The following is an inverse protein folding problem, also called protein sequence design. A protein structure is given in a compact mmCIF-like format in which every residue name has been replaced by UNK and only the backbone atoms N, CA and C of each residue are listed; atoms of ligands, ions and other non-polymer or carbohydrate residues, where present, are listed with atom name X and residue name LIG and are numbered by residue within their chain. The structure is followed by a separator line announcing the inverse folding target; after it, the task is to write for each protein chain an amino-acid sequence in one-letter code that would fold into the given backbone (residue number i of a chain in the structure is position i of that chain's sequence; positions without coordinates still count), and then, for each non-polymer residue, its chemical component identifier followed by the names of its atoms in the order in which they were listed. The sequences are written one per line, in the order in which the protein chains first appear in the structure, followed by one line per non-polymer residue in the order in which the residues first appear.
data_IF_239676065127
#
_entry.id   IF_239676065127
#
_cell.length_a   1.000
_cell.length_b   1.000
_cell.length_c   1.000
_cell.angle_alpha   90.00
_cell.angle_beta   90.00
_cell.angle_gamma   90.00
#
_symmetry.space_group_name_H-M   'P 1'
#
loop_
_entity.id
_entity.type
_entity.pdbx_description
1 polymer ?
#
# COMPACT_ATOMS: atom_id res chain seq x y z
N UNK A 1 18.62 25.57 -30.00
CA UNK A 1 17.81 26.12 -28.56
C UNK A 1 17.54 24.99 -27.46
N UNK A 2 18.28 24.65 -26.12
CA UNK A 2 17.42 23.76 -25.38
C UNK A 2 16.55 24.34 -24.18
N UNK A 3 15.13 24.12 -25.20
CA UNK A 3 14.02 24.15 -24.37
C UNK A 3 13.75 22.88 -23.26
N UNK A 4 14.53 22.00 -23.67
CA UNK A 4 14.07 20.35 -23.12
C UNK A 4 14.36 19.96 -21.80
N UNK A 5 15.80 20.43 -21.20
CA UNK A 5 15.91 20.27 -19.94
C UNK A 5 15.38 20.67 -18.82
N UNK A 6 15.27 22.13 -18.60
CA UNK A 6 14.27 22.86 -17.54
C UNK A 6 12.96 22.47 -17.58
N UNK A 7 12.37 22.48 -18.80
CA UNK A 7 11.06 21.70 -18.17
C UNK A 7 10.86 20.52 -17.68
N UNK A 8 11.42 19.63 -17.69
CA UNK A 8 11.35 18.31 -17.07
C UNK A 8 11.96 18.53 -15.80
N UNK A 9 12.61 19.31 -15.35
CA UNK A 9 13.36 19.51 -14.38
C UNK A 9 11.58 20.03 -13.04
N UNK A 10 11.02 20.92 -13.85
CA UNK A 10 10.46 21.45 -12.94
C UNK A 10 9.08 20.86 -12.92
N UNK A 11 8.87 19.82 -14.22
CA UNK A 11 7.44 18.90 -13.99
C UNK A 11 7.74 17.70 -12.95
N UNK A 12 9.24 17.05 -12.98
CA UNK A 12 9.39 16.56 -11.78
C UNK A 12 9.20 16.91 -10.28
N UNK A 13 9.78 18.24 -10.26
CA UNK A 13 9.45 18.85 -8.51
C UNK A 13 7.97 19.08 -8.06
N UNK A 14 7.16 19.62 -9.82
CA UNK A 14 5.67 19.53 -9.22
C UNK A 14 5.09 18.17 -8.49
N UNK A 15 5.29 16.99 -9.25
CA UNK A 15 5.15 15.68 -9.02
C UNK A 15 5.59 15.45 -7.48
N UNK A 16 6.80 15.49 -6.95
CA UNK A 16 6.74 15.44 -5.71
C UNK A 16 6.46 16.23 -4.61
N UNK A 17 6.45 17.80 -5.04
CA UNK A 17 5.79 18.58 -4.60
C UNK A 17 3.88 18.10 -4.37
N UNK A 18 2.94 17.62 -4.71
CA UNK A 18 1.99 16.86 -4.62
C UNK A 18 1.95 15.90 -4.05
N UNK A 19 2.59 14.85 -4.36
CA UNK A 19 2.84 13.77 -3.45
C UNK A 19 2.99 14.12 -2.32
N UNK A 20 3.78 15.07 -1.47
CA UNK A 20 3.79 14.99 -0.26
C UNK A 20 2.60 15.71 0.48
N UNK A 21 2.03 16.56 -0.65
CA UNK A 21 0.21 17.15 -0.11
C UNK A 21 -0.38 16.15 0.26
N UNK A 22 -0.56 14.84 -0.82
CA UNK A 22 -1.68 14.50 -0.58
C UNK A 22 -1.12 12.65 -0.28
N UNK A 23 0.00 12.64 0.35
CA UNK A 23 0.80 11.29 1.18
C UNK A 23 -0.11 11.06 2.96
N UNK A 24 -0.43 12.46 3.07
CA UNK A 24 -1.52 12.40 4.53
C UNK A 24 -2.80 11.64 3.90
N UNK A 25 -2.88 10.36 4.79
CA UNK A 25 -4.41 9.72 4.65
C UNK A 25 -4.42 9.12 3.19
N UNK A 26 -3.45 8.19 2.84
CA UNK A 26 -3.41 7.63 1.27
C UNK A 26 -3.84 5.85 1.98
N UNK A 27 -4.47 5.53 0.58
CA UNK A 27 -4.94 4.15 0.98
C UNK A 27 -4.59 3.56 -0.42
N UNK A 28 -3.70 2.38 -0.23
CA UNK A 28 -2.72 1.67 -1.81
C UNK A 28 -3.06 0.12 -1.69
N UNK A 29 -3.97 -0.14 -2.96
CA UNK A 29 -4.32 -1.54 -2.83
C UNK A 29 -4.06 -2.61 -3.70
N UNK A 30 -3.54 -3.80 -3.72
CA UNK A 30 -3.31 -4.49 -5.26
C UNK A 30 -4.35 -5.61 -4.61
N UNK A 31 -4.19 -6.42 -5.64
CA UNK A 31 -4.93 -8.12 -5.66
C UNK A 31 -3.88 -8.55 -6.54
N UNK A 32 -3.54 -10.25 -6.20
CA UNK A 32 -3.35 -10.74 -7.15
C UNK A 32 -3.60 -11.22 -8.72
N UNK A 33 -5.30 -11.64 -7.95
CA UNK A 33 -6.16 -11.69 -9.50
C UNK A 33 -6.66 -10.54 -10.04
N UNK A 34 -6.10 -9.30 -9.99
CA UNK A 34 -5.92 -8.22 -10.70
C UNK A 34 -5.00 -8.28 -11.92
N UNK A 35 -4.46 -9.13 -11.67
CA UNK A 35 -3.57 -9.59 -13.07
C UNK A 35 -3.80 -9.77 -14.48
N UNK A 36 -3.75 -9.32 -15.14
CA UNK A 36 -3.31 -9.68 -16.64
C UNK A 36 -2.37 -10.08 -16.55
N UNK A 37 -2.62 -11.74 -16.99
CA UNK A 37 -1.55 -12.44 -17.21
C UNK A 37 -0.65 -12.61 -18.61
N UNK A 38 -0.89 -11.78 -19.27
CA UNK A 38 -0.78 -11.01 -20.57
C UNK A 38 0.22 -9.77 -20.53
N UNK A 39 0.23 -8.81 -18.92
CA UNK A 39 0.31 -7.74 -18.73
C UNK A 39 1.47 -7.46 -17.78
N UNK A 40 1.97 -8.20 -17.23
CA UNK A 40 3.47 -8.04 -16.90
C UNK A 40 3.62 -6.46 -15.53
N UNK A 41 2.72 -6.75 -14.19
CA UNK A 41 2.78 -5.86 -13.40
C UNK A 41 1.82 -5.56 -11.87
N UNK A 42 2.09 -5.99 -11.17
CA UNK A 42 1.03 -5.55 -9.98
C UNK A 42 0.32 -4.31 -10.19
N UNK A 43 -0.69 -4.26 -10.67
CA UNK A 43 -1.62 -2.64 -10.50
C UNK A 43 -1.89 -2.46 -9.29
N UNK A 44 -1.00 -1.09 -8.37
CA UNK A 44 -1.32 -0.82 -7.46
C UNK A 44 -2.33 0.53 -7.85
N UNK A 45 -3.67 0.26 -7.30
CA UNK A 45 -4.74 1.37 -7.10
C UNK A 45 -4.26 2.20 -5.74
N UNK A 46 -4.43 3.38 -6.07
CA UNK A 46 -4.67 3.96 -4.75
C UNK A 46 -5.39 5.35 -4.87
N UNK A 47 -6.06 5.61 -3.55
CA UNK A 47 -6.93 6.58 -3.13
C UNK A 47 -6.69 7.23 -2.19
N UNK A 48 -7.43 8.52 -2.12
CA UNK A 48 -7.72 9.38 -0.84
C UNK A 48 -8.25 8.34 -0.11
N UNK A 49 -7.99 8.80 1.69
CA UNK A 49 -8.88 7.80 2.71
C UNK A 49 -10.18 8.97 2.57
N UNK A 50 -9.92 10.25 2.59
CA UNK A 50 -11.28 11.04 3.66
C UNK A 50 -12.47 10.79 2.20
N UNK A 51 -12.24 11.57 0.97
CA UNK A 51 -12.68 11.39 -0.44
C UNK A 51 -13.11 10.75 -1.40
N UNK A 52 -11.88 8.94 -1.49
CA UNK A 52 -12.06 8.26 -2.21
C UNK A 52 -11.50 8.79 -3.62
N UNK A 53 -10.87 10.03 -3.73
CA UNK A 53 -10.21 10.13 -4.88
C UNK A 53 -9.10 9.59 -5.71
N UNK A 54 -9.27 8.41 -6.63
CA UNK A 54 -8.00 7.98 -6.95
C UNK A 54 -6.75 8.71 -7.31
N UNK A 55 -5.74 8.38 -6.67
CA UNK A 55 -4.42 8.94 -7.23
C UNK A 55 -3.85 8.23 -8.64
N UNK A 56 -2.68 9.35 -8.96
CA UNK A 56 -2.16 9.31 -10.38
C UNK A 56 -1.16 8.49 -10.56
N UNK A 57 -0.93 7.58 -11.46
CA UNK A 57 0.21 6.74 -10.90
C UNK A 57 1.52 7.22 -10.66
N UNK A 58 1.42 8.28 -11.37
CA UNK A 58 3.10 9.21 -11.21
C UNK A 58 2.99 9.76 -9.57
N UNK A 59 2.00 10.29 -9.16
CA UNK A 59 2.01 10.47 -7.70
C UNK A 59 2.21 9.05 -6.92
N UNK A 60 1.85 7.87 -7.14
CA UNK A 60 1.51 6.85 -6.71
C UNK A 60 3.49 6.10 -6.27
N UNK A 61 3.57 6.38 -7.48
CA UNK A 61 5.33 6.31 -7.42
C UNK A 61 5.88 7.16 -6.67
N UNK A 62 5.84 8.49 -6.93
CA UNK A 62 6.36 9.47 -5.64
C UNK A 62 6.30 9.12 -3.92
N UNK A 63 4.76 8.48 -3.57
CA UNK A 63 4.20 8.73 -2.62
C UNK A 63 5.08 7.07 -1.93
N UNK A 64 5.62 5.91 -2.72
CA UNK A 64 6.23 4.52 -2.16
C UNK A 64 7.34 5.00 -1.84
N UNK A 65 8.23 6.14 -2.43
CA UNK A 65 9.57 7.04 -2.06
C UNK A 65 9.87 7.75 -1.08
N UNK A 66 9.01 7.89 -0.76
CA UNK A 66 8.43 8.57 0.71
C UNK A 66 9.08 8.15 1.85
N UNK A 67 9.38 9.02 3.22
CA UNK A 67 10.01 8.07 4.21
C UNK A 67 8.37 8.27 5.28
N UNK A 68 7.77 7.65 5.60
CA UNK A 68 6.22 7.44 5.91
C UNK A 68 6.38 6.69 6.89
N UNK A 69 5.12 6.58 8.31
CA UNK A 69 4.52 5.50 8.84
C UNK A 69 3.45 4.94 8.08
N UNK A 70 3.49 3.80 7.89
CA UNK A 70 2.87 2.74 7.14
C UNK A 70 1.89 1.54 8.43
N UNK A 71 0.50 1.68 7.94
CA UNK A 71 -0.26 0.22 8.16
C UNK A 71 0.07 -0.35 7.31
N UNK A 72 0.27 -1.80 7.32
CA UNK A 72 0.12 -2.63 6.29
C UNK A 72 -0.54 -3.84 6.45
N UNK A 73 -1.39 -4.70 5.37
CA UNK A 73 -2.16 -5.53 5.97
C UNK A 73 -1.96 -6.27 4.48
N UNK A 74 -1.57 -7.71 4.84
CA UNK A 74 -1.75 -8.52 4.06
C UNK A 74 -2.62 -9.45 4.07
N UNK A 75 -3.68 -9.91 2.84
CA UNK A 75 -4.82 -10.47 2.53
C UNK A 75 -4.72 -11.92 1.94
N UNK A 76 -5.26 -12.48 2.61
CA UNK A 76 -5.81 -13.65 1.53
C UNK A 76 -6.91 -14.44 1.74
N UNK A 77 -7.58 -13.98 0.67
CA UNK A 77 -8.87 -14.20 0.16
C UNK A 77 -9.66 -15.88 0.07
N UNK A 78 -10.37 -16.56 0.69
CA UNK A 78 -10.53 -17.60 0.72
C UNK A 78 -11.60 -17.73 0.81
N UNK A 79 -12.95 -18.76 0.10
CA UNK A 79 -13.80 -18.95 0.28
C UNK A 79 -13.90 -20.88 0.57
N UNK A 80 -14.58 -21.19 1.39
CA UNK A 80 -14.84 -21.94 2.22
C UNK A 80 -15.60 -23.33 1.24
N UNK A 81 -15.61 -24.51 1.49
CA UNK A 81 -16.60 -25.94 0.73
C UNK A 81 -18.05 -25.28 0.34
N UNK A 82 -18.44 -25.08 1.53
CA UNK A 82 -20.51 -24.38 2.00
C UNK A 82 -19.97 -22.85 0.79
N UNK A 83 -19.41 -22.39 0.26
CA UNK A 83 -19.09 -21.24 -0.22
C UNK A 83 -18.97 -19.71 0.35
N UNK A 84 -18.89 -20.18 2.08
CA UNK A 84 -18.75 -19.06 2.70
C UNK A 84 -17.09 -18.26 2.30
N UNK A 85 -17.19 -16.72 2.06
CA UNK A 85 -16.34 -15.85 2.05
C UNK A 85 -15.39 -15.62 3.31
N UNK A 86 -14.31 -15.60 3.35
CA UNK A 86 -13.73 -15.17 4.96
C UNK A 86 -12.30 -14.40 3.97
N UNK A 87 -11.85 -13.50 4.89
CA UNK A 87 -10.33 -13.03 4.72
C UNK A 87 -9.45 -13.31 6.03
N UNK A 88 -8.15 -14.21 5.70
CA UNK A 88 -7.42 -14.02 6.77
C UNK A 88 -6.29 -12.82 6.71
N UNK A 89 -6.15 -12.13 7.73
CA UNK A 89 -5.58 -11.13 7.47
C UNK A 89 -3.85 -10.81 8.71
N UNK A 90 -2.83 -10.56 8.19
CA UNK A 90 -1.92 -10.07 9.08
C UNK A 90 -1.45 -8.94 8.83
N UNK A 91 -1.65 -7.67 10.21
CA UNK A 91 -0.60 -6.57 10.13
C UNK A 91 0.35 -6.05 10.78
N UNK A 92 0.74 -5.22 9.78
CA UNK A 92 2.03 -4.33 10.49
C UNK A 92 1.51 -2.56 10.32
N UNK A 93 2.25 -2.46 11.74
CA UNK A 93 2.12 -0.85 12.04
C UNK A 93 3.60 -0.19 12.20
N UNK A 94 4.03 0.23 11.18
CA UNK A 94 5.58 0.68 11.51
C UNK A 94 5.83 2.15 12.48
N UNK A 95 6.28 1.57 13.47
CA UNK A 95 6.98 2.60 14.30
C UNK A 95 7.66 3.68 13.77
N UNK A 96 8.47 3.39 13.23
CA UNK A 96 9.38 4.20 12.24
C UNK A 96 9.03 4.26 11.07
N UNK A 97 9.59 6.14 10.35
CA UNK A 97 9.26 6.05 9.07
C UNK A 97 10.17 5.65 8.17
N UNK A 98 9.45 4.92 6.90
CA UNK A 98 10.03 3.85 6.19
C UNK A 98 9.92 4.44 4.68
N UNK A 99 10.39 3.46 4.05
CA UNK A 99 9.93 3.47 2.45
C UNK A 99 8.90 2.43 2.16
N UNK A 100 8.01 2.92 1.43
CA UNK A 100 7.10 1.36 1.21
C UNK A 100 7.92 0.04 0.78
N UNK A 101 8.76 0.38 -0.40
CA UNK A 101 9.51 -1.07 -0.81
C UNK A 101 10.47 -1.51 0.25
N UNK A 102 10.89 -0.79 1.47
CA UNK A 102 11.80 -1.92 1.98
C UNK A 102 11.09 -2.31 3.09
N UNK A 103 9.38 -2.68 3.11
CA UNK A 103 8.82 -3.59 3.62
C UNK A 103 9.05 -4.58 2.86
N UNK A 104 9.26 -5.12 1.86
CA UNK A 104 8.98 -6.28 0.85
C UNK A 104 9.66 -7.65 1.03
N UNK A 105 10.37 -7.42 1.94
CA UNK A 105 10.62 -8.65 2.83
C UNK A 105 9.83 -9.24 3.81
N UNK A 106 8.98 -7.85 4.49
CA UNK A 106 7.77 -8.55 5.90
C UNK A 106 6.45 -8.85 4.41
N UNK A 107 6.41 -7.84 3.44
CA UNK A 107 5.04 -8.49 2.75
C UNK A 107 5.28 -10.09 2.48
N UNK A 108 6.44 -10.60 2.10
CA UNK A 108 6.73 -12.20 1.68
C UNK A 108 6.84 -13.08 2.65
N UNK A 109 7.44 -12.46 3.78
CA UNK A 109 7.12 -13.44 5.34
C UNK A 109 5.90 -13.42 5.79
N UNK A 110 5.01 -12.41 5.77
CA UNK A 110 3.51 -12.46 6.59
C UNK A 110 3.18 -13.06 5.14
N UNK A 111 2.74 -13.17 3.75
CA UNK A 111 2.38 -13.68 3.02
C UNK A 111 2.76 -15.32 3.37
N UNK A 112 3.81 -15.97 3.56
CA UNK A 112 4.45 -16.65 3.77
C UNK A 112 3.34 -18.03 4.86
N UNK A 113 3.76 -17.00 5.76
CA UNK A 113 3.10 -17.15 7.30
C UNK A 113 1.44 -17.28 6.97
N UNK A 114 1.11 -16.21 6.75
CA UNK A 114 -0.74 -16.46 6.44
C UNK A 114 -1.27 -17.59 5.78
N UNK A 115 -0.43 -17.79 4.04
CA UNK A 115 -0.62 -19.12 3.64
C UNK A 115 -0.73 -20.39 4.02
N UNK A 116 -0.03 -20.52 5.27
CA UNK A 116 0.10 -21.81 5.90
C UNK A 116 -0.56 -21.92 7.04
N UNK A 117 -1.45 -20.62 7.72
CA UNK A 117 -2.87 -20.95 8.37
C UNK A 117 -3.90 -21.00 8.18
N UNK A 118 -4.06 -21.27 6.53
CA UNK A 118 -5.11 -21.30 5.78
C UNK A 118 -5.32 -22.58 4.52
N UNK A 119 -6.36 -23.20 4.70
CA UNK A 119 -6.51 -24.51 3.36
C UNK A 119 -5.78 -23.96 2.25
N UNK A 120 -4.82 -24.51 1.53
CA UNK A 120 -5.08 -23.81 0.15
C UNK A 120 -5.52 -24.08 -0.70
N UNK A 121 -6.61 -25.02 -0.59
CA UNK A 121 -7.83 -25.42 -1.53
C UNK A 121 -8.94 -23.96 -1.85
N UNK A 122 -8.75 -23.55 -0.28
CA UNK A 122 -10.00 -22.22 -0.01
C UNK A 122 -9.25 -20.83 -0.47
N UNK A 123 -7.82 -20.79 -0.76
CA UNK A 123 -7.01 -20.08 -1.16
C UNK A 123 -7.88 -19.36 -2.70
N UNK A 124 -8.55 -18.38 -3.01
CA UNK A 124 -8.73 -17.58 -4.14
C UNK A 124 -8.03 -16.88 -4.87
N UNK A 125 -7.68 -15.89 -3.81
CA UNK A 125 -6.79 -14.78 -4.01
C UNK A 125 -5.58 -14.27 -2.80
N UNK A 126 -4.96 -13.86 -3.33
CA UNK A 126 -4.48 -12.99 -2.02
C UNK A 126 -4.16 -11.58 -2.62
N UNK A 127 -3.30 -10.40 -1.37
CA UNK A 127 -3.53 -9.03 -1.86
C UNK A 127 -2.44 -8.53 -0.57
N UNK A 128 -2.64 -7.21 -0.45
CA UNK A 128 -2.04 -6.17 0.33
C UNK A 128 -3.06 -5.03 0.36
N UNK A 129 -2.95 -4.08 1.57
CA UNK A 129 -3.13 -3.05 1.81
C UNK A 129 -2.00 -2.24 2.48
N UNK A 130 -1.51 -1.22 1.80
CA UNK A 130 -0.55 0.53 2.26
C UNK A 130 -1.19 1.25 2.72
N UNK A 131 -1.56 1.37 4.08
CA UNK A 131 -1.94 2.68 4.45
C UNK A 131 -1.05 3.76 5.18
N UNK A 132 -1.00 4.97 4.61
CA UNK A 132 -0.51 5.74 5.65
C UNK A 132 -1.09 6.00 7.39
N UNK A 133 -0.75 6.08 8.16
CA UNK A 133 -1.18 6.53 9.20
C UNK A 133 -2.06 8.26 9.06
N UNK A 134 -2.72 8.18 9.76
CA UNK A 134 -3.27 9.28 10.44
C UNK A 134 -2.56 9.67 10.90
N UNK A 135 -2.90 11.98 11.65
CA UNK A 135 -2.42 12.30 12.85
C UNK A 135 -2.37 11.48 13.90
N UNK A 136 -3.80 11.53 14.33
CA UNK A 136 -4.70 10.65 15.45
C UNK A 136 -3.92 9.25 15.70
N UNK A 137 -3.40 8.61 15.00
CA UNK A 137 -2.62 7.36 14.80
C UNK A 137 -1.03 7.12 14.76
N UNK A 138 -0.41 8.17 14.06
CA UNK A 138 0.67 8.72 14.32
C UNK A 138 0.95 9.25 15.66
N UNK A 139 0.19 10.48 16.69
CA UNK A 139 0.31 10.80 17.80
C UNK A 139 -0.03 9.30 19.14
N UNK A 140 -0.61 8.41 18.39
CA UNK A 140 -1.02 6.93 19.80
C UNK A 140 0.39 6.41 19.51
N UNK A 141 1.36 6.51 18.62
CA UNK A 141 2.74 5.48 18.37
C UNK A 141 3.58 6.58 18.92
N UNK A 142 3.27 7.81 19.16
CA UNK A 142 4.57 8.48 20.11
C UNK A 142 4.25 8.41 21.15
N UNK A 143 3.16 8.60 21.45
CA UNK A 143 2.57 8.29 23.07
C UNK A 143 2.11 7.39 23.50
N UNK A 144 2.25 6.44 23.81
CA UNK A 144 1.41 5.20 24.01
C UNK A 144 0.09 5.02 25.39
N UNK A 145 0.99 6.28 26.27
CA UNK A 145 0.32 5.92 27.79
C UNK A 145 -0.67 7.19 27.65
N UNK A 146 -1.16 7.87 26.58
CA UNK A 146 -2.02 8.45 26.17
C UNK A 146 -3.40 8.43 25.91
N UNK A 147 -3.53 6.58 25.63
CA UNK A 147 -4.76 6.37 25.28
C UNK A 147 -5.74 5.56 26.25
#
# INVERSE_FOLDING_TARGET
MPKSRKNKHAKHNNHWKRARMVSDNIIMETRESWYDIAGGGLELKARHKSHGMPLRSVDIEAIKKLMLNWRVRVLIYCKAPDGTRYTEERELITAERCKLPELDDFFKSQKKDALQSVNHTHVFDTGFIAETLTDAERDRLRNPEAA
#
